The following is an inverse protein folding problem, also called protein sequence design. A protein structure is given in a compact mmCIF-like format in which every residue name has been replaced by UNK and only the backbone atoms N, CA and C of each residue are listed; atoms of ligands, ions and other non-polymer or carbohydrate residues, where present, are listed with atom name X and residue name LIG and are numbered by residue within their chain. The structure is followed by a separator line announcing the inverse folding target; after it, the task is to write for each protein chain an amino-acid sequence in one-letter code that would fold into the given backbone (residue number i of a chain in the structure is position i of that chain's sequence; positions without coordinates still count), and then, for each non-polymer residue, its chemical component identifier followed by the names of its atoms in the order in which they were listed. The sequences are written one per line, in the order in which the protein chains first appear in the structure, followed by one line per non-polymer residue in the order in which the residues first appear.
data_IF_072851434099
#
_entry.id   IF_072851434099
#
_cell.length_a   1.000
_cell.length_b   1.000
_cell.length_c   1.000
_cell.angle_alpha   90.00
_cell.angle_beta   90.00
_cell.angle_gamma   90.00
#
_symmetry.space_group_name_H-M   'P 1'
#
loop_
_entity.id
_entity.type
_entity.pdbx_description
1 polymer ?
#
# COMPACT_ATOMS: atom_id res chain seq x y z
N UNK A 1 26.14 20.96 -11.26
CA UNK A 1 25.69 19.42 -11.64
C UNK A 1 25.29 19.04 -10.14
N UNK A 2 23.50 19.09 -10.19
CA UNK A 2 23.33 18.66 -8.66
C UNK A 2 22.82 16.76 -9.31
N UNK A 3 23.59 15.97 -8.25
CA UNK A 3 23.51 14.54 -8.44
C UNK A 3 21.81 14.30 -8.22
N UNK A 4 20.84 14.24 -9.28
CA UNK A 4 19.60 14.09 -9.20
C UNK A 4 19.19 12.63 -9.31
N UNK A 5 18.69 12.32 -8.56
CA UNK A 5 18.12 10.73 -7.86
C UNK A 5 17.42 10.17 -9.36
N UNK A 6 18.34 9.08 -9.41
CA UNK A 6 17.34 8.19 -11.17
C UNK A 6 17.68 7.11 -10.66
N UNK A 7 16.58 6.36 -11.02
CA UNK A 7 16.60 4.90 -10.95
C UNK A 7 17.67 4.21 -11.91
N UNK A 8 18.43 3.39 -11.48
CA UNK A 8 19.30 3.04 -13.12
C UNK A 8 18.72 1.75 -14.21
N UNK A 9 17.27 1.29 -14.02
CA UNK A 9 17.42 0.02 -14.79
C UNK A 9 15.65 0.69 -14.82
N UNK A 10 14.66 -0.27 -15.89
CA UNK A 10 13.15 -0.04 -15.66
C UNK A 10 13.23 -1.08 -14.88
N UNK A 11 13.75 -1.70 -14.71
CA UNK A 11 12.72 -3.47 -13.82
C UNK A 11 12.77 -3.13 -12.60
N UNK A 12 14.29 -2.25 -12.13
CA UNK A 12 14.57 -1.71 -10.86
C UNK A 12 13.11 -0.66 -10.46
N UNK A 13 12.91 -0.04 -11.71
CA UNK A 13 11.55 0.81 -11.38
C UNK A 13 10.52 0.18 -10.81
N UNK A 14 10.34 -0.44 -11.95
CA UNK A 14 9.17 -1.62 -11.71
C UNK A 14 8.81 -2.32 -10.49
N UNK A 15 10.19 -2.83 -9.94
CA UNK A 15 10.10 -3.69 -8.65
C UNK A 15 9.90 -2.46 -7.73
N UNK A 16 10.42 -1.31 -7.27
CA UNK A 16 10.59 -0.48 -6.25
C UNK A 16 8.78 0.21 -6.14
N UNK A 17 8.28 0.42 -7.69
CA UNK A 17 6.95 0.83 -7.53
C UNK A 17 6.40 -0.03 -7.57
N UNK A 18 5.99 -1.71 -7.42
CA UNK A 18 5.50 -3.08 -7.30
C UNK A 18 5.91 -3.42 -5.44
N UNK A 19 6.71 -3.10 -5.25
CA UNK A 19 7.00 -3.29 -3.69
C UNK A 19 6.31 -1.84 -3.05
N UNK A 20 6.17 -0.86 -3.45
CA UNK A 20 5.71 0.42 -2.66
C UNK A 20 3.51 0.10 -3.28
N UNK A 21 3.16 -0.40 -4.15
CA UNK A 21 1.77 -0.95 -3.97
C UNK A 21 1.64 -2.33 -3.50
N UNK A 22 2.78 -3.15 -3.40
CA UNK A 22 2.51 -4.66 -2.80
C UNK A 22 2.56 -4.44 -1.33
N UNK A 23 1.89 -4.13 -0.50
CA UNK A 23 2.17 -3.86 1.14
C UNK A 23 1.55 -4.39 1.71
N UNK A 24 1.46 -3.71 3.16
CA UNK A 24 0.27 -4.26 3.68
C UNK A 24 -1.47 -4.39 3.43
N UNK A 25 -1.10 -3.17 2.89
CA UNK A 25 -2.76 -3.13 2.20
C UNK A 25 -3.38 -4.75 1.41
N UNK A 26 -2.23 -5.03 0.41
CA UNK A 26 -2.81 -6.35 -0.35
C UNK A 26 -2.97 -7.54 0.88
N UNK A 27 -2.14 -7.21 1.64
CA UNK A 27 -1.90 -8.85 2.11
C UNK A 27 -2.80 -9.01 3.74
N UNK A 28 -3.28 -7.46 4.62
CA UNK A 28 -4.52 -7.61 5.60
C UNK A 28 -5.94 -6.81 5.01
N UNK A 29 -5.98 -5.61 4.49
CA UNK A 29 -7.08 -4.93 4.16
C UNK A 29 -8.41 -5.35 3.09
N UNK A 30 -7.05 -6.12 1.59
CA UNK A 30 -8.24 -6.86 0.98
C UNK A 30 -8.95 -8.41 1.19
N UNK A 31 -8.34 -9.04 2.12
CA UNK A 31 -8.95 -10.35 2.66
C UNK A 31 -10.20 -9.90 3.70
N UNK A 32 -9.63 -8.57 4.71
CA UNK A 32 -10.53 -7.70 5.32
C UNK A 32 -12.43 -7.51 5.24
N UNK A 33 -12.13 -7.18 3.63
CA UNK A 33 -13.30 -6.08 3.11
C UNK A 33 -13.86 -7.61 2.17
N UNK A 34 -13.22 -8.00 1.53
CA UNK A 34 -13.53 -9.16 0.84
C UNK A 34 -14.77 -9.93 1.51
N UNK A 35 -14.40 -10.17 3.24
CA UNK A 35 -14.87 -10.95 3.76
C UNK A 35 -16.09 -10.26 4.16
N UNK A 36 -16.64 -9.30 4.54
CA UNK A 36 -17.25 -8.41 5.02
C UNK A 36 -18.03 -8.22 3.63
N UNK A 37 -17.80 -8.01 2.15
CA UNK A 37 -18.68 -7.33 1.36
C UNK A 37 -19.07 -8.54 0.08
N UNK A 38 -19.20 -10.02 0.83
CA UNK A 38 -19.82 -10.72 -0.53
C UNK A 38 -18.62 -11.69 -1.20
N UNK A 39 -17.34 -11.36 -0.57
CA UNK A 39 -16.63 -12.62 -1.38
C UNK A 39 -15.89 -12.64 -2.41
N UNK A 40 -16.31 -13.78 -3.41
CA UNK A 40 -16.38 -13.77 -4.45
C UNK A 40 -16.24 -12.45 -5.51
N UNK A 41 -17.63 -12.24 -5.27
CA UNK A 41 -18.83 -10.54 -5.68
C UNK A 41 -17.26 -8.96 -5.27
N UNK A 42 -16.68 -9.15 -4.32
CA UNK A 42 -16.11 -7.74 -3.77
C UNK A 42 -15.30 -8.38 -4.77
N UNK A 43 -14.08 -9.24 -4.67
CA UNK A 43 -13.07 -9.76 -5.59
C UNK A 43 -13.39 -9.61 -6.85
N UNK A 44 -14.57 -10.12 -7.57
CA UNK A 44 -14.58 -9.41 -9.01
C UNK A 44 -14.76 -8.25 -8.83
N UNK A 45 -15.61 -7.12 -8.45
CA UNK A 45 -15.19 -5.73 -8.06
C UNK A 45 -14.22 -5.04 -8.39
N UNK A 46 -13.41 -5.68 -7.19
CA UNK A 46 -11.99 -5.33 -6.53
C UNK A 46 -11.17 -5.15 -8.29
N UNK A 47 -11.51 -6.47 -9.14
CA UNK A 47 -10.46 -6.79 -9.96
C UNK A 47 -11.33 -5.65 -11.30
N UNK A 48 -12.31 -5.44 -11.30
CA UNK A 48 -12.89 -4.37 -12.57
C UNK A 48 -12.28 -3.01 -12.30
N UNK A 49 -12.60 -2.67 -11.11
CA UNK A 49 -12.30 -1.42 -10.91
C UNK A 49 -10.56 -1.19 -10.57
N UNK A 50 -9.61 -2.21 -10.48
CA UNK A 50 -8.43 -2.37 -10.20
C UNK A 50 -7.71 -2.46 -12.05
N UNK A 51 -8.49 -2.93 -12.72
CA UNK A 51 -8.10 -2.73 -14.19
C UNK A 51 -9.00 -1.71 -14.81
N UNK A 52 -9.95 -1.36 -14.91
CA UNK A 52 -10.81 -0.09 -15.74
C UNK A 52 -10.27 1.36 -14.65
N UNK A 53 -9.82 1.27 -13.57
CA UNK A 53 -9.98 2.54 -13.04
C UNK A 53 -8.31 2.57 -12.54
N UNK A 54 -7.86 1.55 -11.52
CA UNK A 54 -6.91 1.71 -11.27
C UNK A 54 -5.46 1.87 -12.24
N UNK A 55 -5.66 1.06 -13.20
CA UNK A 55 -4.89 0.52 -13.91
C UNK A 55 -4.46 2.01 -15.34
N UNK A 56 -5.62 2.79 -15.60
CA UNK A 56 -5.16 4.33 -16.30
C UNK A 56 -5.07 4.95 -15.46
N UNK A 57 -5.60 5.30 -14.07
CA UNK A 57 -4.91 6.14 -12.92
C UNK A 57 -3.55 5.59 -13.05
N UNK A 58 -3.04 4.88 -12.75
CA UNK A 58 -1.41 4.33 -12.35
C UNK A 58 -0.43 5.19 -14.07
N UNK A 59 -1.51 5.04 -14.93
CA UNK A 59 -0.80 5.23 -16.04
C UNK A 59 -0.42 6.61 -15.93
N UNK A 60 -1.50 7.12 -16.14
CA UNK A 60 -1.70 8.69 -15.96
C UNK A 60 -0.51 9.55 -14.86
N UNK A 61 -0.58 9.28 -13.80
CA UNK A 61 0.40 9.22 -12.86
C UNK A 61 2.15 8.77 -13.06
N UNK A 62 2.31 7.95 -13.58
CA UNK A 62 3.53 7.63 -14.42
C UNK A 62 3.91 8.60 -16.08
N UNK A 63 2.67 8.91 -17.07
CA UNK A 63 2.95 10.08 -17.76
C UNK A 63 3.22 11.13 -16.77
N UNK A 64 3.01 12.04 -16.27
CA UNK A 64 2.84 13.13 -15.23
C UNK A 64 4.20 12.52 -14.98
N UNK A 65 4.34 12.52 -14.03
CA UNK A 65 5.69 12.09 -13.42
C UNK A 65 6.85 12.41 -14.51
N UNK A 66 6.90 11.43 -15.10
CA UNK A 66 8.24 11.26 -16.39
C UNK A 66 7.81 12.56 -17.27
N UNK A 67 6.91 13.41 -17.42
CA UNK A 67 6.86 15.01 -17.73
C UNK A 67 7.41 15.66 -17.42
N UNK A 68 7.27 15.70 -16.19
CA UNK A 68 7.51 16.58 -14.99
C UNK A 68 8.76 16.52 -14.59
N UNK A 69 9.75 15.49 -14.16
CA UNK A 69 11.06 15.37 -13.87
C UNK A 69 11.03 16.12 -12.93
N UNK A 70 10.51 16.32 -11.84
CA UNK A 70 10.58 17.10 -10.45
C UNK A 70 9.93 16.73 -9.65
N UNK A 71 9.89 17.17 -8.26
CA UNK A 71 8.98 16.48 -6.67
C UNK A 71 7.88 17.11 -6.94
N UNK A 72 7.06 16.51 -6.76
CA UNK A 72 5.74 16.53 -6.77
C UNK A 72 5.00 18.38 -6.26
N UNK A 73 5.38 18.90 -5.31
CA UNK A 73 4.67 20.21 -4.48
C UNK A 73 5.10 21.20 -5.49
N UNK A 74 6.00 20.57 -6.98
CA UNK A 74 6.09 22.07 -8.08
C UNK A 74 5.58 21.61 -9.47
N UNK A 75 5.50 19.85 -9.52
CA UNK A 75 4.78 19.33 -10.80
C UNK A 75 4.03 19.82 -11.91
N UNK A 76 2.88 20.48 -11.20
CA UNK A 76 1.99 21.22 -11.80
C UNK A 76 2.47 22.47 -12.64
N UNK A 77 2.88 23.21 -11.51
CA UNK A 77 3.38 24.22 -12.08
C UNK A 77 4.29 24.41 -13.15
N UNK A 78 5.06 23.50 -13.04
CA UNK A 78 6.38 23.42 -14.48
C UNK A 78 5.30 22.91 -15.39
N UNK A 79 4.37 21.90 -15.26
CA UNK A 79 3.59 21.27 -16.33
C UNK A 79 2.33 22.42 -17.48
N UNK A 80 1.86 23.34 -16.73
CA UNK A 80 0.52 24.40 -16.36
C UNK A 80 0.83 25.44 -16.84
N UNK A 81 2.14 25.91 -16.21
CA UNK A 81 2.62 27.35 -15.58
C UNK A 81 1.60 28.00 -15.03
N UNK A 82 1.03 27.12 -14.16
CA UNK A 82 -0.16 27.49 -12.77
C UNK A 82 0.03 27.20 -11.57
N UNK A 83 1.00 27.93 -11.04
CA UNK A 83 1.72 28.06 -9.69
C UNK A 83 0.33 27.26 -8.69
N UNK A 84 -1.20 27.24 -8.37
CA UNK A 84 -2.03 27.40 -7.59
C UNK A 84 -2.47 25.98 -7.71
N UNK A 85 -1.84 25.19 -8.76
CA UNK A 85 -2.17 23.74 -9.06
C UNK A 85 -1.42 22.77 -7.89
N UNK A 86 -0.29 23.38 -7.57
CA UNK A 86 0.93 22.99 -6.92
C UNK A 86 0.04 22.31 -5.40
N UNK A 87 -1.30 23.01 -5.01
CA UNK A 87 -2.17 22.46 -4.05
C UNK A 87 -2.57 20.86 -4.12
N UNK A 88 -2.42 20.54 -5.02
CA UNK A 88 -2.76 19.09 -5.43
C UNK A 88 -1.22 18.05 -5.21
N UNK A 89 -0.43 18.46 -5.61
CA UNK A 89 0.82 18.05 -4.74
C UNK A 89 1.21 17.54 -3.46
N UNK A 90 1.06 19.39 -3.13
CA UNK A 90 0.61 19.73 -1.42
C UNK A 90 -0.70 18.76 -0.64
N UNK A 91 -1.44 18.48 -1.09
CA UNK A 91 -2.58 17.06 -0.80
C UNK A 91 -1.76 16.51 -0.68
N UNK A 92 -1.11 15.27 -1.78
CA UNK A 92 -0.34 14.28 -1.71
C UNK A 92 0.84 13.97 -0.90
N UNK A 93 1.59 15.16 -0.56
CA UNK A 93 2.24 15.53 0.59
C UNK A 93 1.52 14.85 2.28
N UNK A 94 0.62 15.72 2.05
CA UNK A 94 -0.11 15.19 3.33
C UNK A 94 -0.57 14.32 3.65
N UNK A 95 -0.95 13.40 2.66
CA UNK A 95 -1.84 12.28 2.65
C UNK A 95 -0.71 11.05 2.79
N UNK A 96 0.14 11.50 2.59
CA UNK A 96 1.47 10.23 2.70
C UNK A 96 2.38 10.45 3.85
N UNK A 97 1.85 11.61 4.39
CA UNK A 97 2.61 11.82 5.92
C UNK A 97 1.55 11.16 6.82
N UNK A 98 0.46 11.25 6.67
CA UNK A 98 -0.36 10.86 7.70
C UNK A 98 -0.66 9.27 7.59
N UNK A 99 -0.73 8.71 6.19
CA UNK A 99 -0.28 7.43 5.85
C UNK A 99 0.61 6.54 6.58
N UNK A 100 2.36 7.46 6.37
CA UNK A 100 2.82 6.89 6.55
C UNK A 100 2.84 7.01 7.89
N UNK A 101 1.89 7.57 9.22
CA UNK A 101 1.70 7.25 10.54
C UNK A 101 1.10 6.28 11.03
N UNK A 102 -0.35 6.08 10.53
CA UNK A 102 -0.86 4.93 10.47
C UNK A 102 -0.60 3.43 9.85
N UNK A 103 0.30 3.62 8.83
CA UNK A 103 1.21 2.08 8.36
C UNK A 103 2.00 1.72 9.37
N UNK A 104 2.85 2.81 9.99
CA UNK A 104 3.86 2.35 11.07
C UNK A 104 3.28 1.70 12.31
N UNK A 105 1.81 1.82 12.12
CA UNK A 105 1.44 1.11 13.79
C UNK A 105 1.82 -0.26 13.22
N UNK A 106 1.15 -0.78 12.12
CA UNK A 106 1.38 -2.22 11.68
C UNK A 106 2.72 -2.66 10.87
N UNK A 107 3.65 -1.89 10.99
CA UNK A 107 5.21 -2.12 10.47
C UNK A 107 5.37 -2.50 11.60
N UNK A 108 5.13 -1.64 13.09
CA UNK A 108 5.53 -2.54 14.61
C UNK A 108 5.38 -3.32 14.87
N UNK A 109 4.09 -3.85 14.77
CA UNK A 109 3.37 -5.27 14.76
C UNK A 109 4.24 -6.34 13.76
N UNK A 110 4.22 -5.91 13.15
CA UNK A 110 6.08 -7.53 12.30
C UNK A 110 6.85 -7.08 12.99
N UNK A 111 7.86 -6.21 13.21
CA UNK A 111 8.42 -6.06 14.10
C UNK A 111 8.63 -6.82 15.53
N UNK A 112 7.72 -6.35 16.29
CA UNK A 112 7.26 -7.32 17.86
C UNK A 112 6.95 -8.62 17.45
N UNK A 113 6.31 -8.84 15.85
CA UNK A 113 6.26 -10.56 16.25
C UNK A 113 7.47 -11.29 15.60
N UNK A 114 8.40 -11.16 15.06
CA UNK A 114 9.88 -11.16 14.82
C UNK A 114 10.61 -11.48 16.23
N UNK A 115 10.27 -10.23 16.53
CA UNK A 115 11.29 -10.43 18.39
C UNK A 115 10.71 -11.76 19.02
N UNK A 116 9.10 -11.80 19.17
CA UNK A 116 8.45 -13.01 20.25
C UNK A 116 9.22 -14.34 19.11
N UNK A 117 9.05 -14.35 17.92
CA UNK A 117 9.29 -15.36 16.88
C UNK A 117 10.59 -15.50 17.67
N UNK A 118 11.58 -15.09 17.36
CA UNK A 118 13.06 -14.89 17.79
C UNK A 118 13.18 -15.37 19.25
N UNK A 119 12.64 -14.87 20.16
CA UNK A 119 13.40 -15.84 21.67
C UNK A 119 12.16 -17.16 21.43
N UNK A 120 11.43 -17.24 20.61
CA UNK A 120 10.53 -18.95 20.75
C UNK A 120 11.72 -19.84 20.23
N UNK A 121 12.48 -19.31 18.85
CA UNK A 121 13.52 -20.25 18.25
C UNK A 121 14.67 -20.68 19.06
N UNK A 122 15.18 -19.78 20.01
CA UNK A 122 16.06 -19.73 20.87
C UNK A 122 15.87 -20.25 22.19
N UNK A 123 14.21 -20.46 22.32
CA UNK A 123 13.80 -21.60 23.72
C UNK A 123 13.85 -20.18 24.59
N UNK A 124 13.75 -19.07 24.58
CA UNK A 124 14.10 -17.81 25.75
C UNK A 124 12.49 -18.08 25.90
N UNK A 125 11.37 -18.17 25.34
CA UNK A 125 10.20 -18.25 26.05
C UNK A 125 9.16 -19.63 25.68
N UNK A 126 8.72 -20.52 26.18
CA UNK A 126 8.26 -21.81 26.38
C UNK A 126 6.49 -21.31 25.44
N UNK A 127 6.14 -20.85 24.99
CA UNK A 127 4.88 -20.11 24.48
C UNK A 127 5.29 -21.19 23.24
N UNK A 128 3.72 -21.69 22.67
CA UNK A 128 3.54 -21.57 21.25
C UNK A 128 3.45 -20.80 20.53
N UNK A 129 3.57 -21.42 18.92
CA UNK A 129 3.07 -19.90 17.77
C UNK A 129 1.79 -19.25 18.04
N UNK A 130 1.38 -20.60 18.08
CA UNK A 130 -0.87 -20.23 18.44
C UNK A 130 -0.99 -20.11 19.51
N UNK A 131 -0.15 -19.70 20.90
CA UNK A 131 -0.58 -18.87 21.59
C UNK A 131 -0.17 -17.42 21.94
N UNK A 132 0.55 -16.96 20.61
CA UNK A 132 0.60 -15.62 21.00
C UNK A 132 -0.59 -14.77 20.62
N UNK A 133 -1.23 -13.80 22.10
CA UNK A 133 -2.31 -13.17 22.48
C UNK A 133 -2.32 -11.84 22.11
N UNK A 134 -2.65 -11.78 20.29
CA UNK A 134 -2.31 -10.37 19.66
C UNK A 134 -2.83 -9.49 20.49
N UNK A 135 -4.09 -9.16 21.16
CA UNK A 135 -4.49 -8.23 21.90
C UNK A 135 -4.01 -8.05 23.30
N UNK A 136 -3.28 -9.11 23.84
CA UNK A 136 -2.20 -8.59 25.16
C UNK A 136 -0.87 -7.98 24.34
N UNK A 137 -0.47 -8.07 23.04
CA UNK A 137 0.75 -6.95 22.12
C UNK A 137 -0.23 -5.86 22.28
N UNK A 138 -1.12 -5.63 21.49
CA UNK A 138 -1.39 -4.36 21.15
C UNK A 138 -2.09 -3.44 21.67
N UNK A 139 -2.63 -3.79 22.87
CA UNK A 139 -3.14 -3.10 24.08
C UNK A 139 -1.57 -2.24 24.73
N UNK A 140 -0.51 -3.15 24.66
CA UNK A 140 0.83 -2.67 25.59
C UNK A 140 1.13 -1.45 25.41
N UNK A 141 1.14 -0.01 25.80
CA UNK A 141 1.38 0.64 25.49
C UNK A 141 3.02 1.23 24.54
N UNK A 142 3.79 0.46 25.54
CA UNK A 142 5.16 0.97 25.18
C UNK A 142 5.85 0.08 24.17
N UNK A 143 5.37 -1.88 24.20
CA UNK A 143 5.61 -2.74 23.41
C UNK A 143 5.18 -2.03 21.98
N UNK A 144 4.39 -1.60 21.56
CA UNK A 144 3.61 -0.87 20.29
C UNK A 144 4.38 0.53 19.67
N UNK A 145 4.68 1.47 20.79
CA UNK A 145 5.29 2.51 20.88
C UNK A 145 6.46 2.11 19.84
N UNK A 146 6.95 1.35 20.83
CA UNK A 146 8.75 1.15 20.49
C UNK A 146 8.74 0.07 18.96
N UNK A 147 7.38 -0.81 19.07
CA UNK A 147 8.02 -1.35 17.36
C UNK A 147 7.44 -0.16 16.30
N UNK A 148 6.70 0.47 16.65
CA UNK A 148 6.56 1.67 16.00
C UNK A 148 7.40 2.20 15.75
N UNK A 149 8.21 3.07 16.55
CA UNK A 149 9.60 3.40 16.45
C UNK A 149 10.90 2.58 15.91
N UNK A 150 10.91 1.60 15.55
CA UNK A 150 12.05 0.63 15.45
C UNK A 150 11.26 0.73 13.58
N UNK A 151 10.11 0.76 13.72
CA UNK A 151 9.88 0.51 12.13
C UNK A 151 10.16 1.55 10.67
N UNK A 152 10.05 2.88 11.73
CA UNK A 152 10.31 4.45 11.13
C UNK A 152 11.52 4.56 11.11
N UNK A 153 12.34 4.07 12.58
CA UNK A 153 13.98 4.31 12.23
C UNK A 153 14.63 3.70 11.19
N UNK A 154 14.53 2.33 10.80
CA UNK A 154 14.40 1.65 9.87
C UNK A 154 13.85 2.34 8.31
N UNK A 155 13.01 2.91 8.14
CA UNK A 155 12.48 3.68 6.75
C UNK A 155 13.44 5.05 6.92
N UNK A 156 13.20 5.36 7.98
CA UNK A 156 14.46 6.44 7.81
C UNK A 156 15.73 6.44 7.31
N UNK A 157 16.37 5.28 7.81
CA UNK A 157 17.75 5.07 7.48
C UNK A 157 18.39 5.13 6.39
N UNK A 158 16.85 4.37 5.86
CA UNK A 158 17.16 3.87 4.43
C UNK A 158 16.89 5.17 3.55
N UNK A 159 15.97 5.53 3.85
CA UNK A 159 15.68 7.28 3.00
C UNK A 159 17.08 7.84 3.54
N UNK A 160 17.71 8.22 4.45
CA UNK A 160 18.67 8.95 4.53
C UNK A 160 19.91 8.28 3.92
N UNK A 161 20.26 7.06 2.96
CA UNK A 161 21.20 6.26 2.20
C UNK A 161 20.60 6.30 0.87
N UNK A 162 19.41 7.23 0.59
CA UNK A 162 19.05 6.96 -0.60
C UNK A 162 18.18 5.86 -1.18
N UNK A 163 17.76 5.88 -2.00
CA UNK A 163 16.70 4.82 -2.39
C UNK A 163 17.38 3.80 -3.90
N UNK A 164 18.41 4.75 -4.60
CA UNK A 164 18.84 3.84 -5.62
C UNK A 164 19.86 2.29 -5.28
N UNK A 165 20.77 2.35 -4.66
CA UNK A 165 21.89 1.46 -4.46
C UNK A 165 21.28 0.09 -3.83
N UNK A 166 20.81 -0.20 -2.60
CA UNK A 166 20.83 -1.29 -2.08
C UNK A 166 19.13 -1.67 -2.34
N UNK A 167 17.84 -0.47 -2.32
CA UNK A 167 16.72 -1.46 -2.34
C UNK A 167 16.25 -2.08 -3.99
N UNK A 168 16.61 -1.41 -4.75
CA UNK A 168 16.76 -2.14 -6.06
C UNK A 168 17.07 -3.64 -5.88
N UNK A 169 18.47 -4.06 -5.32
CA UNK A 169 19.38 -5.04 -5.38
C UNK A 169 18.21 -6.10 -4.63
N UNK A 170 17.86 -5.54 -3.36
CA UNK A 170 16.74 -6.61 -2.51
C UNK A 170 15.78 -6.65 -2.94
N UNK A 171 14.79 -5.95 -3.48
CA UNK A 171 13.58 -6.05 -4.11
C UNK A 171 13.42 -7.14 -5.20
N UNK A 172 14.65 -7.52 -5.86
CA UNK A 172 14.63 -8.33 -7.03
C UNK A 172 14.71 -10.08 -6.00
N UNK A 173 15.22 -9.83 -5.06
CA UNK A 173 15.11 -11.28 -4.38
C UNK A 173 14.07 -11.55 -3.39
N UNK A 174 13.41 -10.34 -2.60
CA UNK A 174 12.85 -10.36 -1.92
C UNK A 174 11.53 -10.40 -2.01
N UNK A 175 10.84 -10.26 -3.28
CA UNK A 175 9.73 -9.80 -3.81
C UNK A 175 9.32 -11.61 -4.61
N UNK A 176 10.12 -11.92 -5.04
CA UNK A 176 9.67 -12.99 -5.73
C UNK A 176 9.54 -14.50 -4.64
N UNK A 177 10.62 -14.06 -3.46
CA UNK A 177 10.82 -14.90 -2.02
C UNK A 177 9.37 -15.05 -1.31
N UNK A 178 8.98 -13.25 -1.19
CA UNK A 178 7.44 -13.67 -1.01
C UNK A 178 6.22 -14.08 -0.78
N UNK A 179 6.52 -14.33 -2.44
CA UNK A 179 5.73 -14.91 -3.80
C UNK A 179 5.68 -16.20 -2.99
N UNK A 180 6.72 -16.74 -3.14
CA UNK A 180 7.26 -18.31 -2.61
C UNK A 180 6.27 -18.94 -1.44
N UNK A 181 6.61 -18.09 -0.35
CA UNK A 181 6.30 -18.11 0.59
C UNK A 181 4.72 -18.22 0.74
N UNK A 182 3.98 -17.26 0.20
CA UNK A 182 2.42 -17.12 -0.10
C UNK A 182 1.78 -18.04 -0.72
N UNK A 183 2.69 -18.74 -1.37
CA UNK A 183 1.93 -19.97 -2.04
C UNK A 183 2.35 -20.83 -0.89
N UNK A 184 3.50 -20.96 -0.37
CA UNK A 184 3.47 -22.48 0.42
C UNK A 184 2.56 -22.26 1.83
N UNK A 185 2.09 -20.67 1.87
CA UNK A 185 1.11 -20.61 3.16
C UNK A 185 -0.91 -21.11 2.45
N UNK A 186 -0.82 -20.88 1.32
CA UNK A 186 -1.82 -21.12 0.94
C UNK A 186 -1.88 -22.16 0.77
N UNK A 187 -1.12 -23.37 0.04
CA UNK A 187 -1.18 -24.70 0.28
C UNK A 187 -1.93 -25.28 1.61
N UNK A 188 -0.87 -24.64 2.76
CA UNK A 188 -0.67 -25.23 4.46
C UNK A 188 -2.00 -25.16 4.61
N UNK A 189 -2.93 -23.57 4.34
CA UNK A 189 -4.50 -23.35 4.70
C UNK A 189 -5.08 -24.27 4.23
N UNK A 190 -5.35 -24.23 2.93
CA UNK A 190 -5.76 -25.35 1.89
C UNK A 190 -5.90 -26.70 2.64
N UNK A 191 -4.65 -27.46 3.18
CA UNK A 191 -4.59 -28.66 4.10
C UNK A 191 -5.20 -28.54 5.34
N UNK A 192 -5.70 -27.87 5.91
CA UNK A 192 -6.42 -27.37 7.51
C UNK A 192 -7.77 -28.23 6.78
N UNK A 193 -8.18 -29.02 8.25
CA UNK A 193 -9.33 -29.46 8.41
C UNK A 193 -10.79 -28.26 8.63
N UNK A 194 -12.09 -28.42 7.64
CA UNK A 194 -12.73 -27.32 7.64
C UNK A 194 -12.29 -26.28 6.23
N UNK A 195 -11.40 -26.22 5.79
CA UNK A 195 -10.66 -24.97 5.04
C UNK A 195 -11.46 -24.79 4.09
N UNK A 196 -12.15 -25.85 3.24
CA UNK A 196 -13.06 -25.61 2.10
C UNK A 196 -14.45 -24.85 2.24
N UNK A 197 -14.41 -24.45 3.28
CA UNK A 197 -16.03 -23.42 3.68
C UNK A 197 -15.15 -22.05 3.98
N UNK A 198 -13.84 -21.74 4.31
CA UNK A 198 -13.61 -20.42 4.03
C UNK A 198 -12.95 -20.35 2.58
N UNK A 199 -12.72 -21.31 1.83
CA UNK A 199 -12.66 -20.93 0.19
C UNK A 199 -13.77 -20.99 -0.40
N UNK A 200 -14.83 -21.65 0.06
CA UNK A 200 -16.22 -21.11 -0.51
C UNK A 200 -16.45 -19.48 -0.40
N UNK A 201 -16.28 -19.34 0.79
CA UNK A 201 -16.42 -18.35 1.65
C UNK A 201 -15.66 -16.94 1.02
N UNK A 202 -14.66 -17.09 0.34
CA UNK A 202 -13.54 -16.07 -0.43
C UNK A 202 -14.04 -15.86 -2.24
N UNK A 203 -14.04 -17.49 -2.74
CA UNK A 203 -14.31 -17.24 -4.05
C UNK A 203 -15.85 -17.37 -4.80
N UNK A 204 -16.87 -17.95 -3.75
CA UNK A 204 -18.08 -18.30 -4.07
C UNK A 204 -19.04 -16.53 -4.54
N UNK A 205 -19.19 -16.03 -4.96
CA UNK A 205 -19.99 -14.69 -5.28
C UNK A 205 -20.99 -14.70 -4.58
N UNK A 206 -21.31 -13.76 -3.48
CA UNK A 206 -23.12 -13.75 -2.76
C UNK A 206 -23.03 -12.69 -3.13
N UNK A 207 -24.05 -12.46 -4.16
CA UNK A 207 -24.25 -11.05 -4.88
C UNK A 207 -25.14 -9.97 -3.78
N UNK A 208 -25.91 -11.30 -3.14
CA UNK A 208 -26.63 -10.88 -1.83
C UNK A 208 -26.16 -9.73 -1.08
N UNK A 209 -24.92 -10.32 -0.99
CA UNK A 209 -23.85 -9.53 0.18
C UNK A 209 -23.68 -7.79 -0.50
N UNK A 210 -23.45 -7.35 -1.73
CA UNK A 210 -23.12 -6.45 -2.14
C UNK A 210 -23.77 -5.71 -2.00
N UNK A 211 -23.35 -4.66 -0.79
CA UNK A 211 -24.08 -3.27 -0.84
C UNK A 211 -23.48 -2.17 -1.69
N UNK A 212 -23.75 -1.22 -1.59
CA UNK A 212 -23.40 0.73 -2.58
C UNK A 212 -21.94 0.43 -1.52
N UNK A 213 -22.45 0.49 -0.11
CA UNK A 213 -21.04 1.00 0.23
C UNK A 213 -19.77 -0.50 0.12
N UNK A 214 -20.50 -1.61 -0.37
CA UNK A 214 -19.16 -2.79 -0.69
C UNK A 214 -18.47 -2.36 -2.05
N UNK A 215 -19.28 -1.72 -2.96
CA UNK A 215 -18.86 -1.30 -4.56
C UNK A 215 -18.03 -0.25 -4.34
N UNK A 216 -18.09 0.91 -3.35
CA UNK A 216 -17.12 1.81 -2.57
C UNK A 216 -16.25 1.47 -2.48
N UNK A 217 -16.15 0.18 -1.04
CA UNK A 217 -14.80 0.04 -0.64
C UNK A 217 -14.09 -0.89 -1.47
N UNK A 218 -14.43 -1.17 -2.66
CA UNK A 218 -13.93 -2.42 -3.39
C UNK A 218 -12.89 -1.55 -4.46
N UNK A 219 -13.17 -0.24 -4.97
CA UNK A 219 -13.13 0.86 -5.77
C UNK A 219 -11.81 1.40 -4.61
N UNK A 220 -12.34 1.98 -3.88
CA UNK A 220 -11.22 2.74 -2.67
C UNK A 220 -10.52 1.89 -2.20
N UNK A 221 -10.34 -0.12 -1.93
CA UNK A 221 -9.33 -0.72 -2.04
C UNK A 221 -8.17 -0.77 -3.35
N UNK A 222 -8.87 -0.77 -4.89
CA UNK A 222 -8.06 -0.51 -5.87
C UNK A 222 -7.00 0.93 -5.88
N UNK A 223 -7.67 1.66 -5.70
CA UNK A 223 -7.16 3.11 -4.79
C UNK A 223 -5.69 2.95 -4.20
N UNK A 224 -6.34 2.83 -3.04
CA UNK A 224 -5.19 2.07 -1.71
C UNK A 224 -4.07 1.26 -1.95
N UNK A 225 -4.40 -0.11 -2.61
CA UNK A 225 -3.53 -0.86 -2.64
C UNK A 225 -2.65 -0.73 -4.23
N UNK A 226 -2.92 0.58 -5.23
CA UNK A 226 -1.77 1.17 -6.24
C UNK A 226 -1.21 2.46 -5.57
N UNK A 227 -1.35 2.73 -4.01
CA UNK A 227 -1.17 4.22 -4.09
C UNK A 227 -1.61 5.09 -4.78
N UNK A 228 -2.68 4.96 -5.18
CA UNK A 228 -3.09 6.31 -6.15
C UNK A 228 -4.06 7.32 -5.40
N UNK A 229 -3.61 8.34 -6.38
CA UNK A 229 -3.76 10.16 -6.04
C UNK A 229 -3.18 10.75 -4.52
N UNK A 230 -2.28 9.99 -4.06
CA UNK A 230 -1.13 10.43 -3.17
C UNK A 230 -0.11 11.27 -3.98
N UNK A 231 0.08 10.96 -5.23
CA UNK A 231 1.12 11.44 -6.00
C UNK A 231 2.33 11.06 -5.89
N UNK A 232 1.94 9.55 -5.30
CA UNK A 232 3.32 8.52 -4.79
C UNK A 232 4.08 7.96 -6.09
N UNK A 233 2.86 7.94 -6.92
CA UNK A 233 3.23 6.68 -8.23
C UNK A 233 4.15 7.96 -9.40
N UNK A 234 3.82 9.19 -9.22
CA UNK A 234 4.30 10.47 -10.02
C UNK A 234 5.86 10.74 -9.46
N UNK A 235 5.71 10.56 -8.50
CA UNK A 235 7.29 10.91 -7.26
C UNK A 235 8.29 9.53 -8.06
N UNK A 236 7.87 8.21 -8.25
CA UNK A 236 8.36 7.36 -8.53
C UNK A 236 8.91 7.94 -10.29
N UNK A 237 7.68 7.88 -10.67
CA UNK A 237 8.25 7.64 -12.36
C UNK A 237 9.06 9.42 -12.41
N UNK A 238 8.88 10.03 -11.83
CA UNK A 238 10.17 11.65 -11.78
C UNK A 238 10.97 11.19 -12.08
N UNK A 239 11.83 9.58 -11.02
CA UNK A 239 12.94 9.47 -11.38
C UNK A 239 13.43 8.13 -12.20
N UNK A 240 12.26 7.96 -13.29
CA UNK A 240 12.69 6.91 -14.34
C UNK A 240 13.32 7.06 -15.48
N UNK A 241 14.15 5.87 -15.72
CA UNK A 241 14.91 6.21 -16.83
C UNK A 241 14.15 6.85 -18.37
N UNK A 242 14.40 7.20 -18.93
CA UNK A 242 13.71 7.71 -20.29
C UNK A 242 13.12 6.78 -21.23
N UNK A 243 13.86 5.61 -21.49
CA UNK A 243 13.69 4.29 -21.71
C UNK A 243 12.34 3.14 -21.01
N UNK A 244 11.82 3.38 -20.43
CA UNK A 244 10.59 2.92 -19.47
C UNK A 244 9.56 3.58 -20.24
N UNK A 245 8.85 1.92 -20.14
CA UNK A 245 7.56 1.62 -21.11
C UNK A 245 6.24 1.96 -19.90
N UNK A 246 5.61 3.29 -20.12
CA UNK A 246 4.32 3.26 -18.60
C UNK A 246 3.61 2.12 -19.17
N UNK A 247 3.10 1.83 -20.21
CA UNK A 247 2.08 0.49 -19.95
C UNK A 247 2.41 -0.67 -19.46
N UNK A 248 3.66 -1.17 -20.28
CA UNK A 248 4.11 -2.47 -19.61
C UNK A 248 4.43 -2.44 -18.34
N UNK A 249 5.21 -1.28 -17.83
CA UNK A 249 5.73 -1.02 -16.27
C UNK A 249 3.85 -1.05 -15.24
N UNK A 250 2.95 -0.44 -15.73
CA UNK A 250 1.83 -0.19 -15.10
C UNK A 250 0.91 -1.98 -14.99
N UNK A 251 1.05 -2.54 -16.28
CA UNK A 251 0.53 -3.79 -16.45
C UNK A 251 0.89 -4.58 -15.17
N UNK A 252 2.05 -4.71 -15.64
CA UNK A 252 3.04 -5.56 -14.48
C UNK A 252 2.90 -5.22 -12.56
N UNK A 253 3.07 -4.07 -12.39
CA UNK A 253 2.37 -3.57 -11.15
C UNK A 253 1.05 -4.30 -10.54
N UNK A 254 0.43 -3.66 -11.46
CA UNK A 254 -1.47 -4.25 -11.54
C UNK A 254 -1.33 -5.47 -11.35
N UNK A 255 -1.17 -6.31 -12.13
CA UNK A 255 -1.14 -7.95 -12.16
C UNK A 255 -0.50 -8.88 -11.23
N UNK A 256 1.08 -8.22 -10.59
CA UNK A 256 1.86 -8.43 -9.44
C UNK A 256 0.44 -8.17 -8.26
N UNK A 257 0.60 -7.23 -8.27
CA UNK A 257 -0.41 -6.72 -6.75
C UNK A 257 -2.19 -7.16 -6.67
N UNK A 258 -2.24 -7.83 -7.96
CA UNK A 258 -3.72 -8.53 -7.93
C UNK A 258 -3.02 -10.29 -7.58
N UNK A 259 -2.19 -10.58 -7.85
CA UNK A 259 -2.13 -11.75 -7.99
C UNK A 259 -1.30 -12.27 -6.81
N UNK A 260 -0.89 -10.87 -5.71
CA UNK A 260 -0.69 -10.84 -4.05
C UNK A 260 -1.88 -10.77 -3.47
N UNK A 261 -2.70 -10.10 -3.78
CA UNK A 261 -4.16 -9.66 -3.38
C UNK A 261 -5.05 -11.26 -2.80
N UNK A 262 -5.07 -11.69 -4.11
CA UNK A 262 -5.73 -13.19 -4.27
C UNK A 262 -5.16 -14.34 -3.69
N UNK A 263 -3.38 -14.48 -3.55
CA UNK A 263 -2.62 -15.23 -2.83
C UNK A 263 -2.91 -14.93 -0.89
N UNK A 264 -2.92 -14.17 -0.73
CA UNK A 264 -3.38 -13.15 1.00
C UNK A 264 -4.41 -13.31 1.23
N UNK A 265 -5.55 -13.19 0.35
CA UNK A 265 -7.07 -14.30 0.46
C UNK A 265 -7.13 -15.40 0.83
N UNK A 266 -6.23 -16.31 -0.31
CA UNK A 266 -6.20 -17.52 -0.06
C UNK A 266 -5.71 -18.00 0.94
N UNK A 267 -4.35 -17.21 1.30
CA UNK A 267 -3.76 -17.67 2.64
C UNK A 267 -4.32 -17.68 3.92
N UNK A 268 -5.49 -16.48 4.42
CA UNK A 268 -5.90 -16.19 5.36
C UNK A 268 -7.53 -16.71 5.20
N UNK A 269 -8.39 -16.80 4.28
CA UNK A 269 -9.70 -17.53 4.47
C UNK A 269 -9.94 -18.72 4.80
N UNK A 270 -9.30 -19.85 4.06
CA UNK A 270 -9.09 -21.09 4.78
C UNK A 270 -8.64 -21.57 6.16
N UNK A 271 -7.82 -20.49 6.28
CA UNK A 271 -7.24 -20.73 7.71
C UNK A 271 -8.44 -20.11 8.74
N UNK A 272 -8.81 -19.55 8.92
CA UNK A 272 -9.91 -18.53 9.46
C UNK A 272 -11.16 -19.35 9.56
N UNK A 273 -11.26 -20.13 8.66
CA UNK A 273 -12.23 -21.63 8.76
C UNK A 273 -12.06 -22.29 9.65
N UNK A 274 -11.03 -23.19 9.08
CA UNK A 274 -10.25 -23.64 10.22
C UNK A 274 -9.71 -24.05 11.22
N UNK A 275 -9.59 -22.59 11.43
CA UNK A 275 -9.64 -22.04 13.42
C UNK A 275 -10.41 -21.56 13.47
N UNK A 276 -12.05 -21.39 13.44
CA UNK A 276 -13.08 -20.70 13.87
C UNK A 276 -13.50 -19.01 14.81
N UNK A 277 -12.06 -18.76 13.63
CA UNK A 277 -12.19 -17.35 13.40
C UNK A 277 -13.14 -16.16 12.36
N UNK A 278 -13.57 -15.51 13.08
CA UNK A 278 -14.37 -14.42 11.99
C UNK A 278 -13.62 -13.95 10.87
N UNK A 279 -14.08 -13.67 10.31
CA UNK A 279 -13.44 -12.58 9.02
C UNK A 279 -13.60 -11.40 9.18
N UNK A 280 -14.53 -10.97 10.02
CA UNK A 280 -14.55 -9.73 10.66
C UNK A 280 -14.07 -9.05 11.60
N UNK A 281 -13.14 -9.43 12.32
CA UNK A 281 -12.31 -9.35 13.36
C UNK A 281 -11.44 -8.21 13.11
N UNK A 282 -11.07 -7.78 11.99
CA UNK A 282 -10.63 -6.21 11.77
C UNK A 282 -9.23 -6.28 11.24
N UNK A 283 -8.12 -4.90 11.35
CA UNK A 283 -6.75 -5.38 11.03
C UNK A 283 -5.40 -6.27 11.33
N UNK A 284 -6.10 -6.72 12.63
CA UNK A 284 -5.20 -7.86 13.80
C UNK A 284 -5.05 -9.37 12.76
N UNK A 285 -6.06 -9.52 12.11
CA UNK A 285 -6.07 -10.98 11.86
C UNK A 285 -5.39 -12.05 11.21
N UNK A 286 -4.29 -11.31 10.39
CA UNK A 286 -3.57 -12.01 9.81
C UNK A 286 -2.13 -12.26 11.16
N UNK A 287 -2.28 -11.47 12.00
CA UNK A 287 -1.19 -11.56 13.01
C UNK A 287 -2.10 -12.47 14.18
N UNK A 288 -2.94 -13.37 13.65
CA UNK A 288 -4.14 -14.29 14.76
C UNK A 288 -4.00 -15.35 14.04
N UNK A 289 -3.88 -15.17 12.85
CA UNK A 289 -4.01 -16.60 12.16
C UNK A 289 -2.71 -16.84 11.58
N UNK A 290 -2.39 -16.31 10.60
CA UNK A 290 -0.91 -17.49 10.61
C UNK A 290 0.16 -17.74 10.86
N UNK A 291 0.33 -17.25 12.48
CA UNK A 291 0.86 -17.75 13.67
C UNK A 291 0.40 -19.91 13.95
N UNK A 292 -0.67 -19.32 13.91
CA UNK A 292 -1.52 -20.83 14.09
C UNK A 292 -1.34 -21.89 12.58
N UNK A 293 -1.43 -20.90 11.56
CA UNK A 293 -0.73 -22.09 10.24
C UNK A 293 -0.01 -22.45 9.95
N UNK A 294 1.26 -21.35 10.53
CA UNK A 294 2.90 -22.36 10.87
C UNK A 294 2.35 -22.96 11.71
N UNK A 295 2.27 -22.93 12.94
CA UNK A 295 2.46 -23.99 14.05
C UNK A 295 2.00 -25.29 13.87
N UNK A 296 1.09 -25.36 12.51
CA UNK A 296 0.64 -26.80 12.41
C UNK A 296 1.70 -27.38 11.25
N UNK A 297 3.36 -26.84 10.72
CA UNK A 297 4.27 -26.68 9.85
C UNK A 297 5.35 -27.53 10.94
N UNK A 298 5.91 -28.48 9.72
CA UNK A 298 7.64 -28.82 10.48
C UNK A 298 8.13 -27.86 10.44
N UNK A 299 8.76 -27.56 11.58
CA UNK A 299 9.65 -26.18 11.29
C UNK A 299 8.64 -25.14 11.52
N UNK A 300 7.86 -24.58 11.62
CA UNK A 300 6.48 -23.58 11.85
C UNK A 300 7.28 -22.36 12.06
N UNK A 301 8.50 -22.39 13.39
CA UNK A 301 8.92 -20.67 13.72
C UNK A 301 10.02 -20.41 12.94
N UNK A 302 10.78 -21.63 12.16
CA UNK A 302 11.72 -20.81 11.28
C UNK A 302 10.96 -20.34 9.99
N UNK A 303 9.72 -21.44 9.08
CA UNK A 303 8.99 -20.22 8.12
C UNK A 303 8.36 -19.04 8.22
N UNK A 304 7.20 -19.10 9.97
CA UNK A 304 6.90 -18.10 10.20
C UNK A 304 7.93 -16.96 10.14
N UNK A 305 9.44 -16.99 10.85
CA UNK A 305 10.51 -15.64 10.61
C UNK A 305 10.71 -15.69 9.56
N UNK A 306 11.07 -16.24 8.69
CA UNK A 306 11.41 -16.41 7.31
C UNK A 306 10.14 -15.21 6.69
N UNK A 307 8.90 -15.86 6.75
CA UNK A 307 7.59 -15.05 6.41
C UNK A 307 8.13 -13.64 6.93
N UNK A 308 8.28 -13.25 8.35
CA UNK A 308 7.81 -12.57 8.80
C UNK A 308 9.13 -11.31 8.31
N UNK A 309 10.20 -12.14 8.23
CA UNK A 309 11.51 -10.80 7.23
C UNK A 309 10.95 -10.47 5.82
N UNK A 310 10.19 -11.45 5.23
CA UNK A 310 9.74 -10.44 3.55
C UNK A 310 8.48 -9.80 3.60
N UNK A 311 7.69 -9.90 4.63
CA UNK A 311 6.66 -9.24 5.33
C UNK A 311 6.92 -7.86 5.34
N UNK A 312 7.81 -7.78 6.57
CA UNK A 312 8.76 -6.67 7.23
C UNK A 312 9.34 -5.92 5.66
N UNK A 313 10.17 -6.49 4.52
CA UNK A 313 10.99 -6.06 3.77
C UNK A 313 9.58 -4.99 2.85
N UNK A 314 8.78 -6.18 2.45
CA UNK A 314 7.55 -5.27 1.51
C UNK A 314 6.81 -4.08 2.59
N UNK A 315 6.46 -4.47 3.61
CA UNK A 315 6.32 -3.33 4.71
C UNK A 315 6.70 -1.89 4.43
N UNK A 316 8.51 -2.31 4.54
CA UNK A 316 9.51 -1.16 4.54
C UNK A 316 9.76 -0.67 3.02
N UNK A 317 8.90 -1.24 1.93
CA UNK A 317 9.16 -0.74 0.59
C UNK A 317 8.00 0.13 0.42
N UNK A 318 7.08 0.04 1.15
CA UNK A 318 5.79 0.96 1.11
C UNK A 318 6.30 2.06 1.53
N UNK A 319 6.72 1.84 2.84
CA UNK A 319 6.84 3.35 4.11
C UNK A 319 8.39 3.80 3.67
N UNK A 320 8.86 3.58 3.55
CA UNK A 320 10.23 4.30 2.02
C UNK A 320 9.73 5.26 1.12
N UNK A 321 8.50 4.56 0.49
CA UNK A 321 8.24 5.34 -0.85
C UNK A 321 7.30 6.55 -0.37
N UNK A 322 6.48 6.40 1.02
CA UNK A 322 5.92 7.36 1.43
C UNK A 322 6.91 8.56 2.16
N UNK A 323 7.90 7.88 2.85
CA UNK A 323 8.84 9.00 3.15
C UNK A 323 9.43 9.76 2.29
N UNK A 324 10.07 8.90 1.63
CA UNK A 324 10.96 9.56 0.17
C UNK A 324 9.95 10.59 -0.50
N UNK A 325 8.55 10.56 -0.62
CA UNK A 325 7.85 11.91 -1.43
C UNK A 325 8.04 12.90 -0.70
N UNK A 326 7.68 13.02 0.83
CA UNK A 326 7.97 13.83 1.83
C UNK A 326 8.84 14.20 1.87
N UNK A 327 10.25 13.40 1.65
CA UNK A 327 11.57 14.21 1.64
C UNK A 327 12.27 14.68 0.37
N UNK A 328 11.70 14.11 -0.43
CA UNK A 328 11.57 15.06 -2.23
C UNK A 328 11.02 16.66 -2.03
N UNK A 329 10.04 16.35 -1.96
CA UNK A 329 9.58 17.93 -1.45
C UNK A 329 9.97 18.84 -1.09
N UNK A 330 10.10 18.47 0.07
CA UNK A 330 11.24 19.82 1.30
C UNK A 330 12.46 19.95 0.82
N UNK A 331 13.07 18.67 0.03
CA UNK A 331 14.25 18.97 0.11
C UNK A 331 14.31 19.79 -1.20
N UNK A 332 13.64 19.87 -2.38
CA UNK A 332 13.80 20.01 -3.35
C UNK A 332 14.46 19.49 -4.37
N UNK A 333 14.28 17.93 -4.17
CA UNK A 333 15.61 16.99 -4.69
C UNK A 333 16.54 17.47 -4.23
N UNK A 334 17.29 18.59 -3.37
CA UNK A 334 18.54 18.61 -3.05
C UNK A 334 19.16 17.52 -2.02
N UNK A 335 20.30 16.88 -2.92
CA UNK A 335 20.28 15.26 -1.76
C UNK A 335 21.72 16.13 -0.67
N UNK A 336 22.06 17.33 -0.25
CA UNK A 336 22.62 17.83 0.87
C UNK A 336 21.77 17.60 1.45
N UNK A 337 20.19 18.34 1.89
CA UNK A 337 19.32 18.20 2.93
C UNK A 337 18.47 16.68 3.23
N UNK A 338 19.02 15.91 2.34
CA UNK A 338 18.38 14.49 3.01
C UNK A 338 17.91 13.78 4.06
N UNK A 339 19.47 14.03 4.47
CA UNK A 339 19.66 13.75 5.76
C UNK A 339 19.00 14.12 6.92
N UNK A 340 18.91 15.63 6.95
CA UNK A 340 18.26 16.07 7.88
C UNK A 340 16.89 16.17 8.09
N UNK A 341 16.31 16.25 6.53
CA UNK A 341 14.81 16.45 6.19
C UNK A 341 14.34 15.03 6.65
N UNK A 342 14.71 13.99 6.66
CA UNK A 342 14.65 12.99 6.48
C UNK A 342 14.61 12.05 8.19
N UNK A 343 15.51 12.91 8.87
CA UNK A 343 15.25 13.18 10.48
C UNK A 343 14.05 13.55 10.87
N UNK A 344 13.88 15.00 10.58
CA UNK A 344 12.88 15.68 11.04
C UNK A 344 11.30 15.49 10.60
N UNK A 345 11.12 15.03 9.10
CA UNK A 345 9.96 14.21 8.88
C UNK A 345 9.77 12.91 9.74
N UNK A 346 10.82 12.08 10.44
CA UNK A 346 10.16 10.82 10.35
C UNK A 346 10.10 11.16 12.61
N UNK A 347 10.67 11.90 12.55
CA UNK A 347 10.36 12.55 14.32
C UNK A 347 8.87 12.93 14.08
N UNK A 348 8.58 13.67 13.11
CA UNK A 348 6.96 14.27 13.26
C UNK A 348 5.92 13.15 12.88
N UNK A 349 6.40 12.72 12.03
CA UNK A 349 5.70 10.91 11.64
C UNK A 349 5.21 10.61 13.07
N UNK A 350 6.68 9.74 13.51
CA UNK A 350 6.24 9.26 14.59
C UNK A 350 5.38 9.84 15.93
N UNK A 351 5.67 11.70 16.08
CA UNK A 351 4.91 12.34 17.16
C UNK A 351 3.37 12.08 16.60
N UNK A 352 3.01 12.17 15.61
CA UNK A 352 1.67 12.08 14.80
C UNK A 352 0.81 10.72 15.14
N UNK A 353 1.56 9.57 15.20
CA UNK A 353 1.28 8.30 15.17
C UNK A 353 1.08 7.48 16.32
N UNK A 354 1.74 8.25 17.18
CA UNK A 354 1.56 7.92 18.72
C UNK A 354 0.03 7.43 19.07
N UNK A 355 -1.14 8.30 18.81
CA UNK A 355 -2.19 8.33 19.37
C UNK A 355 -3.24 7.06 18.53
N UNK A 356 -2.88 6.97 17.37
CA UNK A 356 -3.03 5.81 16.15
C UNK A 356 -2.93 4.68 16.82
N UNK A 357 -1.77 4.56 16.96
CA UNK A 357 -0.75 3.38 18.04
C UNK A 357 -1.53 2.82 19.40
N UNK A 358 -2.05 3.73 20.15
CA UNK A 358 -2.24 3.97 21.53
C UNK A 358 -3.88 3.65 21.34
N UNK A 359 -4.78 3.69 20.07
CA UNK A 359 -5.94 3.40 20.08
C UNK A 359 -6.38 1.71 20.10
N UNK A 360 -5.34 1.24 19.55
CA UNK A 360 -5.69 -0.29 20.05
C UNK A 360 -5.54 -0.62 21.46
N UNK A 361 -5.24 0.01 22.50
CA UNK A 361 -5.46 0.02 23.72
C UNK A 361 -5.41 1.00 24.85
N UNK A 362 -4.76 1.49 25.21
CA UNK A 362 -5.09 2.92 26.58
C UNK A 362 -6.16 3.67 25.38
N UNK A 363 -6.12 4.09 24.41
CA UNK A 363 -6.96 5.32 23.77
C UNK A 363 -8.29 4.30 22.54
N UNK A 364 -8.61 3.20 23.44
CA UNK A 364 -9.56 2.71 22.51
C UNK A 364 -10.79 3.15 22.75
N UNK A 365 -11.20 3.40 23.86
CA UNK A 365 -12.25 4.68 24.11
C UNK A 365 -12.53 5.62 23.14
N UNK A 366 -11.17 6.30 22.77
CA UNK A 366 -11.52 7.26 22.23
C UNK A 366 -12.18 7.63 20.50
N UNK A 367 -13.53 7.48 20.15
CA UNK A 367 -14.31 7.32 19.28
C UNK A 367 -15.09 8.45 18.89
N UNK A 368 -14.48 8.60 17.27
CA UNK A 368 -15.41 9.89 16.83
C UNK A 368 -15.24 9.24 15.34
N UNK A 369 -16.52 10.16 14.45
CA UNK A 369 -16.66 10.36 13.31
C UNK A 369 -16.83 8.34 12.05
N UNK A 370 -15.54 8.52 11.98
CA UNK A 370 -14.87 7.03 11.48
C UNK A 370 -14.52 5.84 12.25
N UNK A 371 -14.51 6.00 13.84
CA UNK A 371 -14.14 5.10 14.34
C UNK A 371 -12.79 5.64 15.12
N UNK A 372 -11.72 4.76 15.68
CA UNK A 372 -11.12 5.41 16.74
C UNK A 372 -10.10 6.04 15.67
N UNK A 373 -8.88 6.76 16.62
CA UNK A 373 -8.18 7.58 16.25
C UNK A 373 -7.10 7.12 14.46
N UNK A 374 -6.90 5.98 14.97
CA UNK A 374 -6.45 4.22 13.47
C UNK A 374 -7.38 5.04 12.41
N UNK A 375 -8.38 4.47 12.88
CA UNK A 375 -9.84 4.66 11.55
C UNK A 375 -9.70 6.09 10.85
N UNK A 376 -9.94 7.20 12.03
CA UNK A 376 -10.25 8.33 11.38
C UNK A 376 -8.67 8.65 10.75
N UNK A 377 -7.73 8.31 10.89
CA UNK A 377 -6.90 8.75 10.21
C UNK A 377 -6.85 7.80 8.76
N UNK A 378 -6.89 6.21 8.64
CA UNK A 378 -7.30 6.14 7.68
C UNK A 378 -8.03 6.72 6.72
N UNK A 379 -9.40 7.08 7.27
CA UNK A 379 -10.34 7.58 6.74
C UNK A 379 -9.97 8.67 5.80
N UNK A 380 -9.54 9.52 6.54
CA UNK A 380 -8.65 11.18 5.90
C UNK A 380 -8.21 10.62 5.19
N UNK A 381 -6.95 9.91 5.25
CA UNK A 381 -6.21 9.48 3.56
C UNK A 381 -6.52 9.08 2.25
N UNK A 382 -7.52 7.58 2.80
CA UNK A 382 -7.79 6.74 1.81
C UNK A 382 -9.14 7.36 1.08
N UNK A 383 -10.22 7.84 2.07
CA UNK A 383 -11.70 8.28 1.58
C UNK A 383 -11.33 9.53 1.13
N UNK A 384 -10.50 10.54 2.05
CA UNK A 384 -10.72 12.36 1.61
C UNK A 384 -9.51 12.48 0.56
N UNK A 385 -8.00 12.46 0.94
CA UNK A 385 -7.07 13.31 0.44
C UNK A 385 -7.11 12.24 -0.77
N UNK A 386 -6.98 11.03 -1.18
CA UNK A 386 -6.89 10.29 -2.28
C UNK A 386 -7.41 10.52 -3.47
N UNK A 387 -8.58 10.39 -3.12
CA UNK A 387 -9.59 10.79 -3.91
C UNK A 387 -9.51 12.08 -4.37
N UNK A 388 -9.54 13.09 -3.53
CA UNK A 388 -9.42 14.43 -4.03
C UNK A 388 -7.48 14.47 -4.75
N UNK A 389 -6.88 13.87 -4.58
CA UNK A 389 -5.04 14.14 -5.36
C UNK A 389 -5.41 13.30 -6.74
N UNK A 390 -6.97 12.27 -6.65
CA UNK A 390 -6.69 12.06 -7.95
C UNK A 390 -7.77 12.63 -8.87
N UNK A 391 -8.45 12.90 -8.56
CA UNK A 391 -9.93 14.07 -9.36
C UNK A 391 -8.72 15.14 -9.52
N UNK A 392 -7.95 16.24 -8.58
CA UNK A 392 -6.87 17.34 -9.25
C UNK A 392 -6.21 16.58 -10.40
N UNK A 393 -5.41 15.33 -10.30
CA UNK A 393 -4.66 15.22 -11.14
C UNK A 393 -5.47 14.98 -12.53
N UNK A 394 -6.44 14.38 -12.53
CA UNK A 394 -7.61 13.77 -13.93
C UNK A 394 -7.70 15.21 -14.33
N UNK A 395 -8.34 16.19 -13.48
CA UNK A 395 -8.68 17.16 -14.10
C UNK A 395 -7.56 17.90 -14.83
N UNK A 396 -6.43 18.29 -14.24
CA UNK A 396 -5.32 18.76 -14.69
C UNK A 396 -5.04 17.88 -16.11
N UNK A 397 -4.62 16.43 -16.08
CA UNK A 397 -4.20 15.91 -17.46
C UNK A 397 -5.57 16.10 -18.10
N UNK A 398 -6.61 15.62 -18.08
CA UNK A 398 -7.74 15.65 -18.74
C UNK A 398 -7.95 16.81 -20.32
N UNK A 399 -7.61 18.34 -18.36
CA UNK A 399 -8.11 19.56 -19.73
C UNK A 399 -7.49 20.73 -19.48
N UNK A 400 -6.06 20.22 -18.85
CA UNK A 400 -5.12 21.33 -18.91
C UNK A 400 -3.48 20.45 -19.81
N UNK A 401 -3.18 19.81 -19.47
CA UNK A 401 -2.14 18.93 -20.38
C UNK A 401 -2.59 19.20 -21.77
N UNK A 402 -1.47 19.55 -22.92
CA UNK A 402 -1.65 19.40 -24.43
C UNK A 402 -1.46 17.72 -24.69
N UNK A 403 -2.62 17.54 -25.43
CA UNK A 403 -2.94 16.19 -26.10
C UNK A 403 -1.68 15.49 -27.06
N UNK A 404 -1.23 16.42 -27.44
CA UNK A 404 -0.05 15.99 -28.13
C UNK A 404 1.27 15.18 -27.11
N UNK A 405 1.72 15.99 -26.16
CA UNK A 405 2.70 16.05 -25.16
C UNK A 405 2.39 14.49 -24.44
N UNK A 406 0.71 14.29 -24.00
CA UNK A 406 0.72 12.98 -23.32
C UNK A 406 0.70 11.65 -24.59
N UNK A 407 0.14 11.96 -25.35
CA UNK A 407 0.82 11.08 -26.57
C UNK A 407 2.29 10.54 -26.67
N UNK A 408 3.10 11.39 -27.21
CA UNK A 408 4.55 11.48 -27.33
C UNK A 408 4.93 10.78 -25.55
N UNK A 409 4.48 10.72 -24.39
CA UNK A 409 5.07 10.10 -23.41
C UNK A 409 4.13 8.78 -23.02
N UNK A 410 2.79 8.68 -23.65
CA UNK A 410 2.28 7.51 -23.71
C UNK A 410 3.21 6.24 -24.40
N UNK A 411 4.07 7.06 -25.19
CA UNK A 411 5.01 6.11 -26.15
C UNK A 411 4.04 5.36 -27.18
N UNK A 412 4.88 4.12 -27.99
CA UNK A 412 4.96 3.67 -28.95
C UNK A 412 3.60 2.65 -28.56
N UNK A 413 2.61 3.05 -29.49
CA UNK A 413 0.96 2.88 -29.23
C UNK A 413 0.10 1.84 -30.42
N UNK A 414 0.84 0.32 -30.84
CA UNK A 414 0.66 -0.76 -31.61
C UNK A 414 -0.85 -1.08 -31.23
N UNK A 415 -1.77 -0.98 -30.11
CA UNK A 415 -2.95 -1.51 -29.94
C UNK A 415 -3.89 -0.14 -30.15
N UNK A 416 -3.57 1.05 -30.21
CA UNK A 416 -4.26 2.10 -30.54
C UNK A 416 -5.02 2.82 -29.27
N UNK A 417 -4.12 2.44 -27.91
CA UNK A 417 -4.89 2.11 -26.81
C UNK A 417 -4.69 4.18 -26.00
N UNK A 418 -4.35 4.78 -26.56
CA UNK A 418 -4.31 5.93 -26.17
C UNK A 418 -5.31 6.77 -26.03
N UNK A 419 -5.99 6.98 -26.99
CA UNK A 419 -7.61 7.55 -27.24
C UNK A 419 -8.61 6.62 -26.43
N UNK A 420 -8.78 5.90 -26.82
CA UNK A 420 -9.17 5.58 -24.96
C UNK A 420 -8.89 5.88 -23.67
N UNK A 421 -7.97 5.29 -23.68
CA UNK A 421 -7.06 6.08 -22.19
C UNK A 421 -7.51 7.44 -22.12
N UNK A 422 -7.06 8.17 -22.87
CA UNK A 422 -7.64 9.54 -22.88
C UNK A 422 -8.72 10.15 -22.55
N UNK A 423 -9.88 9.60 -23.07
CA UNK A 423 -11.64 10.32 -23.18
C UNK A 423 -11.93 9.31 -21.72
N UNK A 424 -11.01 8.43 -21.09
CA UNK A 424 -11.34 7.87 -19.76
C UNK A 424 -10.63 8.85 -18.97
N UNK A 425 -9.87 9.22 -18.67
CA UNK A 425 -9.31 10.19 -18.01
C UNK A 425 -9.94 11.17 -18.20
N UNK A 426 -10.09 12.16 -19.37
CA UNK A 426 -10.39 13.08 -19.33
C UNK A 426 -11.78 13.65 -18.85
N UNK A 427 -12.84 12.28 -19.59
CA UNK A 427 -14.43 12.38 -18.73
C UNK A 427 -14.86 11.48 -17.79
N UNK A 428 -14.44 10.23 -17.89
CA UNK A 428 -15.01 8.92 -17.04
C UNK A 428 -14.71 8.85 -15.73
N UNK A 429 -13.27 8.90 -15.39
CA UNK A 429 -12.57 8.92 -13.97
C UNK A 429 -12.83 10.00 -13.60
N UNK A 430 -12.90 11.18 -13.76
CA UNK A 430 -13.53 12.29 -13.01
C UNK A 430 -15.19 12.49 -12.73
N UNK A 431 -15.47 11.62 -13.30
CA UNK A 431 -17.02 11.34 -12.92
C UNK A 431 -17.07 10.38 -11.69
N UNK A 432 -16.47 9.31 -12.12
CA UNK A 432 -16.49 8.21 -11.12
C UNK A 432 -15.48 8.62 -10.10
N UNK A 433 -14.62 9.30 -9.84
CA UNK A 433 -14.18 9.72 -8.57
C UNK A 433 -15.33 10.51 -7.73
N UNK A 434 -15.35 11.94 -8.04
CA UNK A 434 -16.63 12.25 -7.46
C UNK A 434 -17.75 11.77 -7.04
N UNK A 435 -18.31 10.55 -7.72
CA UNK A 435 -19.62 9.69 -7.17
C UNK A 435 -18.77 9.56 -6.49
N UNK A 436 -17.84 8.15 -6.40
CA UNK A 436 -17.11 7.61 -5.05
C UNK A 436 -17.27 8.70 -3.96
N UNK A 437 -16.73 9.80 -4.12
CA UNK A 437 -16.14 11.16 -2.97
C UNK A 437 -17.48 11.49 -2.35
N UNK A 438 -18.31 11.51 -3.23
CA UNK A 438 -19.87 12.25 -2.81
C UNK A 438 -20.62 11.17 -1.64
N UNK A 439 -20.32 10.00 -2.32
CA UNK A 439 -21.14 8.78 -1.99
C UNK A 439 -20.93 8.04 -0.19
N UNK A 440 -18.96 8.12 -0.34
CA UNK A 440 -18.89 8.26 1.30
C UNK A 440 -19.46 8.90 2.26
N UNK A 441 -19.66 10.04 2.04
CA UNK A 441 -20.56 10.98 2.89
C UNK A 441 -21.97 11.15 2.82
N UNK A 442 -22.61 9.70 2.32
CA UNK A 442 -23.88 9.68 2.04
C UNK A 442 -24.06 8.44 2.99
#
# INVERSE_FOLDING_TARGET
MHNESQWKSSLGFILASAGSAIGLGAMWKFPYMAGIYGGGAFLLMFLIFTLLVGLPLLMMEFTVGKMGKTYTTKIYEKLTNKKWLNIIGWNGNLAVFILFGFYSVIGGWIIIYIFNVLLQIFSLNGDKLGHIAFESIISNPWLTITGQGIFILLTMFIVMMGVEKGLEKASKFMMPLLFIFLIIIVFKSLSLDGSLEGLKYILQPRIEDISIEGILFALGQSFFTLSLGTTGMITYASYAPKEMTIKTSAVSIVAMNILVSVLAGLAIFPAISAFGYSPTEGPGLLFKVLPKVFDQMAYGPGFYFIFLILFLFAALTSSISLLELNVSNFTKNDNSKRKSVSFYISILVFIISIPATLSFGSLSHIKFAAGTIFDNMDFLVSNILMPLGALGTTLVVGQLLDKQALKEHFGKDKLRLFIPWYYLIKFILPIVIILIFVVQFL
#
